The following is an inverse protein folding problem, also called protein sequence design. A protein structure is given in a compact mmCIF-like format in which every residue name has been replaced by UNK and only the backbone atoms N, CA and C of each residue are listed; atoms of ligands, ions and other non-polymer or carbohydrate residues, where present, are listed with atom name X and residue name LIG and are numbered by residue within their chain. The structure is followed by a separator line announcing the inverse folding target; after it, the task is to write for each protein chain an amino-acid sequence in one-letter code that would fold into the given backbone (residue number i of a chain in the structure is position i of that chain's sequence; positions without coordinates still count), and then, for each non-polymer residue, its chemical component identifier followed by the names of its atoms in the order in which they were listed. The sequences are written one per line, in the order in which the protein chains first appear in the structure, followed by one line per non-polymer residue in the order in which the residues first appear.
data_IF_570749452119
#
_entry.id   IF_570749452119
#
_cell.length_a   1.000
_cell.length_b   1.000
_cell.length_c   1.000
_cell.angle_alpha   90.00
_cell.angle_beta   90.00
_cell.angle_gamma   90.00
#
_symmetry.space_group_name_H-M   'P 1'
#
loop_
_entity.id
_entity.type
_entity.pdbx_description
1 polymer ?
#
# COMPACT_ATOMS: atom_id res chain seq x y z
N UNK A 1 -30.93 -12.60 -8.46
CA UNK A 1 -29.78 -12.00 -8.87
C UNK A 1 -29.65 -10.80 -7.53
N UNK A 2 -28.40 -11.64 -6.68
CA UNK A 2 -28.33 -10.44 -5.15
C UNK A 2 -27.33 -9.89 -5.45
N UNK A 3 -27.62 -8.71 -5.27
CA UNK A 3 -26.94 -7.48 -5.01
C UNK A 3 -25.59 -8.39 -3.92
N UNK A 4 -24.67 -7.95 -4.88
CA UNK A 4 -23.40 -7.92 -4.09
C UNK A 4 -23.23 -7.10 -3.37
N UNK A 5 -23.35 -7.69 -1.85
CA UNK A 5 -23.12 -6.20 -0.83
C UNK A 5 -21.84 -5.35 -0.90
N UNK A 6 -21.36 -4.51 -0.53
CA UNK A 6 -19.98 -4.26 -1.14
C UNK A 6 -19.71 -3.99 0.20
N UNK A 7 -18.79 -4.96 0.43
CA UNK A 7 -18.14 -5.28 2.14
C UNK A 7 -17.64 -4.32 2.64
N UNK A 8 -18.42 -3.98 4.19
CA UNK A 8 -17.34 -2.35 4.11
C UNK A 8 -15.72 -3.07 4.36
N UNK A 9 -14.78 -1.98 4.67
CA UNK A 9 -13.41 -2.03 4.58
C UNK A 9 -13.70 -2.48 6.41
N UNK A 10 -14.26 -2.79 6.84
CA UNK A 10 -14.62 -3.00 7.98
C UNK A 10 -14.53 -4.51 8.37
N UNK A 11 -15.48 -5.11 7.26
CA UNK A 11 -15.11 -6.85 7.35
C UNK A 11 -13.87 -7.25 6.41
N UNK A 12 -13.39 -6.52 5.84
CA UNK A 12 -12.02 -7.02 5.26
C UNK A 12 -11.22 -7.42 6.16
N UNK A 13 -11.00 -6.18 7.17
CA UNK A 13 -10.34 -5.93 8.53
C UNK A 13 -10.58 -6.57 9.60
N UNK A 14 -11.80 -7.49 9.52
CA UNK A 14 -12.24 -8.19 10.61
C UNK A 14 -11.78 -9.91 10.53
N UNK A 15 -11.55 -10.04 8.98
CA UNK A 15 -11.30 -11.30 8.57
C UNK A 15 -9.76 -11.19 8.68
N UNK A 16 -8.99 -9.82 8.10
CA UNK A 16 -7.49 -10.02 8.14
C UNK A 16 -6.91 -10.08 9.75
N UNK A 17 -7.76 -9.84 11.14
CA UNK A 17 -7.78 -9.79 12.63
C UNK A 17 -7.61 -11.12 12.41
N UNK A 18 -8.87 -11.90 12.02
CA UNK A 18 -9.12 -13.17 12.24
C UNK A 18 -7.95 -14.56 11.78
N UNK A 19 -7.67 -13.84 10.21
CA UNK A 19 -6.34 -14.59 10.16
C UNK A 19 -5.21 -14.40 10.91
N UNK A 20 -4.78 -13.01 11.02
CA UNK A 20 -3.56 -13.23 11.93
C UNK A 20 -3.77 -13.64 13.94
N UNK A 21 -4.96 -13.65 14.19
CA UNK A 21 -5.31 -14.67 15.31
C UNK A 21 -5.59 -16.13 15.19
N UNK A 22 -5.52 -16.69 14.45
CA UNK A 22 -5.66 -18.34 14.19
C UNK A 22 -3.91 -18.64 13.78
N UNK A 23 -3.33 -17.87 13.12
CA UNK A 23 -1.65 -17.57 13.37
C UNK A 23 -0.79 -17.49 14.27
N UNK A 24 -1.57 -16.99 15.62
CA UNK A 24 -0.85 -16.38 16.72
C UNK A 24 0.11 -15.21 16.68
N UNK A 25 -0.21 -14.40 15.60
CA UNK A 25 0.77 -13.48 14.72
C UNK A 25 0.56 -12.28 15.07
N UNK A 26 -0.36 -12.02 15.78
CA UNK A 26 -1.44 -10.37 16.24
C UNK A 26 -0.41 -9.60 16.81
N UNK A 27 0.27 -10.35 17.94
CA UNK A 27 1.53 -8.96 18.40
C UNK A 27 3.05 -9.83 17.13
N UNK A 28 3.28 -10.17 16.50
CA UNK A 28 4.57 -10.32 15.69
C UNK A 28 4.62 -9.00 14.62
N UNK A 29 5.76 -8.70 14.31
CA UNK A 29 6.21 -7.61 13.16
C UNK A 29 7.87 -8.19 13.01
N UNK A 30 8.01 -8.35 11.71
CA UNK A 30 7.00 -8.44 11.23
C UNK A 30 6.00 -9.74 10.95
N UNK A 31 5.07 -9.92 10.46
CA UNK A 31 4.09 -10.96 10.83
C UNK A 31 4.61 -12.09 9.84
N UNK A 32 4.70 -13.29 9.95
CA UNK A 32 5.15 -14.07 9.63
C UNK A 32 4.20 -15.11 8.59
N UNK A 33 4.02 -14.37 7.34
CA UNK A 33 2.99 -15.10 6.46
C UNK A 33 2.61 -16.28 6.09
N UNK A 34 3.64 -17.25 6.21
CA UNK A 34 3.91 -18.44 6.02
C UNK A 34 3.34 -18.65 6.95
N UNK A 35 2.96 -18.66 8.31
CA UNK A 35 2.29 -18.67 9.59
C UNK A 35 0.91 -18.72 9.08
N UNK A 36 0.25 -17.43 8.34
CA UNK A 36 -0.73 -16.99 8.30
C UNK A 36 -1.50 -17.99 6.95
N UNK A 37 -0.48 -18.39 6.27
CA UNK A 37 -1.19 -19.38 4.93
C UNK A 37 -1.15 -20.83 5.64
N UNK A 38 -1.17 -21.12 6.50
CA UNK A 38 -0.99 -22.35 7.13
C UNK A 38 -2.60 -22.52 8.18
N UNK A 39 -2.32 -21.49 8.82
CA UNK A 39 -3.61 -20.67 9.90
C UNK A 39 -5.01 -20.80 9.07
N UNK A 40 -4.91 -20.40 8.10
CA UNK A 40 -6.06 -19.96 6.81
C UNK A 40 -6.60 -21.24 5.99
N UNK A 41 -5.36 -22.10 5.94
CA UNK A 41 -5.88 -23.79 5.54
C UNK A 41 -5.10 -23.67 3.84
N UNK A 42 -4.19 -22.54 3.61
CA UNK A 42 -3.71 -22.81 2.36
C UNK A 42 -2.34 -23.51 2.25
N UNK A 43 -2.03 -24.55 1.05
CA UNK A 43 -0.70 -24.97 1.04
C UNK A 43 0.17 -23.97 0.28
N UNK A 44 1.33 -24.08 0.73
CA UNK A 44 2.40 -23.03 -0.41
C UNK A 44 3.21 -24.27 -1.15
N UNK A 45 2.90 -24.34 -2.80
CA UNK A 45 4.03 -24.50 -3.65
C UNK A 45 4.60 -24.03 -4.38
N UNK A 46 5.93 -24.27 -4.64
CA UNK A 46 6.37 -22.79 -5.23
C UNK A 46 6.07 -23.39 -7.32
N UNK A 47 5.43 -22.61 -7.97
CA UNK A 47 5.50 -22.30 -9.49
C UNK A 47 7.00 -23.31 -10.37
N UNK A 48 8.04 -23.15 -9.51
CA UNK A 48 8.98 -23.81 -10.33
C UNK A 48 9.15 -25.35 -9.71
N UNK A 49 8.94 -26.00 -8.74
CA UNK A 49 8.68 -27.20 -7.83
C UNK A 49 7.58 -27.97 -8.70
N UNK A 50 6.83 -27.70 -9.23
CA UNK A 50 5.74 -28.33 -10.26
C UNK A 50 6.71 -28.44 -11.51
N UNK A 51 6.69 -29.75 -11.93
CA UNK A 51 7.34 -30.03 -13.68
C UNK A 51 5.67 -29.74 -14.36
N UNK A 52 6.20 -28.94 -15.21
CA UNK A 52 4.74 -29.44 -16.37
C UNK A 52 3.81 -30.12 -16.41
N UNK A 53 4.03 -31.28 -15.85
CA UNK A 53 3.41 -32.45 -15.98
C UNK A 53 2.67 -32.30 -14.89
N UNK A 54 2.84 -31.68 -13.83
CA UNK A 54 2.13 -31.93 -12.48
C UNK A 54 0.85 -30.34 -12.46
N UNK A 55 1.27 -29.84 -13.44
CA UNK A 55 0.06 -28.19 -13.17
C UNK A 55 -0.94 -28.82 -13.62
N UNK A 56 -2.40 -28.41 -13.07
CA UNK A 56 -3.83 -28.56 -13.97
C UNK A 56 -3.92 -28.20 -15.19
N UNK A 57 -4.49 -28.24 -16.02
CA UNK A 57 -4.96 -28.18 -17.35
C UNK A 57 -5.07 -26.57 -17.53
N UNK A 58 -6.36 -26.28 -16.58
CA UNK A 58 -6.25 -24.72 -16.63
C UNK A 58 -5.01 -23.58 -15.97
N UNK A 59 -4.14 -23.75 -15.47
CA UNK A 59 -2.86 -23.42 -15.37
C UNK A 59 -1.65 -23.62 -16.41
N UNK A 60 -1.66 -24.51 -16.88
CA UNK A 60 -0.84 -25.09 -18.08
C UNK A 60 -1.25 -23.88 -19.31
N UNK A 61 -2.48 -24.32 -19.38
CA UNK A 61 -3.30 -23.08 -20.59
C UNK A 61 -2.67 -21.50 -20.14
N UNK A 62 -2.84 -20.90 -18.97
CA UNK A 62 -2.80 -19.86 -18.44
C UNK A 62 -1.18 -19.55 -18.49
N UNK A 63 -0.10 -20.08 -18.43
CA UNK A 63 0.75 -19.96 -18.09
C UNK A 63 1.57 -20.06 -19.44
N UNK A 64 0.79 -20.83 -20.96
CA UNK A 64 1.25 -20.71 -22.04
C UNK A 64 0.84 -19.54 -22.28
N UNK A 65 -0.39 -18.80 -21.79
CA UNK A 65 -0.70 -17.44 -22.73
C UNK A 65 -0.62 -16.15 -22.10
N UNK A 66 0.25 -16.92 -21.07
CA UNK A 66 1.36 -15.40 -20.08
C UNK A 66 2.59 -15.53 -20.21
N UNK A 67 3.30 -15.48 -21.24
CA UNK A 67 4.61 -15.96 -20.76
C UNK A 67 5.44 -14.96 -20.29
N UNK A 68 5.76 -14.91 -19.23
CA UNK A 68 6.42 -13.74 -18.42
C UNK A 68 5.68 -13.05 -17.39
N UNK A 69 4.55 -13.12 -16.96
CA UNK A 69 3.39 -12.35 -16.26
C UNK A 69 2.15 -12.51 -15.30
N UNK A 70 2.59 -14.00 -14.61
CA UNK A 70 1.87 -14.55 -13.64
C UNK A 70 2.78 -14.42 -12.67
N UNK A 71 2.16 -13.18 -11.93
CA UNK A 71 2.87 -12.46 -10.87
C UNK A 71 2.38 -13.37 -9.42
N UNK A 72 1.51 -13.96 -9.53
CA UNK A 72 1.09 -14.84 -8.85
C UNK A 72 -0.21 -15.51 -9.43
N UNK A 73 -0.48 -16.68 -8.67
CA UNK A 73 -1.72 -17.48 -9.34
C UNK A 73 -2.46 -18.10 -8.59
N UNK A 74 -3.71 -18.15 -7.94
CA UNK A 74 -4.57 -19.28 -7.35
C UNK A 74 -4.91 -19.77 -7.98
N UNK A 75 -4.92 -21.19 -7.72
CA UNK A 75 -5.48 -22.34 -8.19
C UNK A 75 -6.92 -22.23 -6.81
N UNK A 76 -7.84 -21.70 -6.94
CA UNK A 76 -8.54 -21.48 -5.67
C UNK A 76 -9.06 -23.00 -5.74
N UNK A 77 -9.36 -23.96 -6.45
CA UNK A 77 -9.58 -25.20 -6.36
C UNK A 77 -8.86 -26.28 -5.30
N UNK A 78 -7.59 -26.22 -5.73
CA UNK A 78 -6.52 -26.99 -5.39
C UNK A 78 -6.27 -25.94 -3.69
N UNK A 79 -6.12 -25.19 -3.20
CA UNK A 79 -5.63 -24.48 -2.00
C UNK A 79 -4.42 -23.96 -2.17
N UNK A 80 -3.59 -24.05 -3.55
CA UNK A 80 -2.27 -23.97 -3.91
C UNK A 80 -2.03 -22.36 -3.89
N UNK A 81 -1.22 -21.88 -3.11
CA UNK A 81 -0.51 -20.69 -3.49
C UNK A 81 0.50 -20.58 -3.94
N UNK A 82 0.62 -20.14 -5.02
CA UNK A 82 1.97 -20.48 -6.02
C UNK A 82 2.43 -18.69 -6.31
N UNK A 83 3.58 -18.42 -6.08
CA UNK A 83 4.43 -17.37 -5.99
C UNK A 83 5.98 -17.67 -6.55
N UNK A 84 6.46 -16.52 -7.10
CA UNK A 84 6.92 -15.61 -7.83
C UNK A 84 8.16 -16.06 -7.47
N UNK A 85 9.62 -16.98 -7.42
CA UNK A 85 10.39 -16.89 -6.28
C UNK A 85 11.94 -16.48 -6.64
N UNK A 86 11.27 -15.41 -7.89
CA UNK A 86 12.33 -14.08 -8.66
C UNK A 86 11.87 -12.63 -7.81
N UNK A 87 10.69 -12.89 -7.29
CA UNK A 87 10.29 -11.49 -6.42
C UNK A 87 11.52 -10.80 -5.56
N UNK A 88 11.49 -9.58 -4.86
CA UNK A 88 12.25 -9.58 -3.91
C UNK A 88 11.48 -10.29 -2.27
N UNK A 89 11.89 -9.98 -1.46
CA UNK A 89 10.88 -10.56 0.07
C UNK A 89 9.84 -9.30 -0.04
N UNK A 90 9.88 -8.30 0.12
CA UNK A 90 8.75 -7.94 0.30
C UNK A 90 7.61 -7.53 -0.80
N UNK A 91 7.71 -8.22 -1.89
CA UNK A 91 7.16 -8.07 -3.06
C UNK A 91 6.39 -9.32 -2.87
N UNK A 92 7.32 -10.34 -2.74
CA UNK A 92 6.57 -11.83 -2.19
C UNK A 92 5.36 -11.81 -1.21
N UNK A 93 6.10 -10.89 0.00
CA UNK A 93 5.24 -11.07 1.18
C UNK A 93 4.14 -10.61 0.38
N UNK A 94 4.07 -9.43 0.02
CA UNK A 94 2.70 -9.05 -0.25
C UNK A 94 1.92 -9.49 -1.06
N UNK A 95 2.53 -10.36 -2.27
CA UNK A 95 1.52 -10.92 -2.98
C UNK A 95 0.84 -12.49 -2.20
N UNK A 96 2.01 -12.90 -1.72
CA UNK A 96 0.96 -13.84 -0.38
C UNK A 96 0.46 -13.63 0.19
N UNK A 97 -0.03 -12.36 0.84
CA UNK A 97 -0.97 -11.75 1.49
C UNK A 97 -2.07 -11.17 1.17
N UNK A 98 -2.08 -11.04 -0.52
CA UNK A 98 -2.66 -10.48 -1.27
C UNK A 98 -3.61 -11.85 -1.08
N UNK A 99 -3.06 -12.77 -2.41
CA UNK A 99 -3.55 -14.14 -2.51
C UNK A 99 -4.61 -14.61 -1.37
N UNK A 100 -3.87 -14.93 0.16
CA UNK A 100 -4.69 -15.01 1.53
C UNK A 100 -5.88 -14.30 1.48
N UNK A 101 -5.71 -12.73 1.03
CA UNK A 101 -7.32 -12.39 1.36
C UNK A 101 -8.30 -12.45 0.02
N UNK A 102 -7.70 -13.28 -0.92
CA UNK A 102 -8.70 -14.21 -1.88
C UNK A 102 -9.33 -15.39 -1.48
N UNK A 103 -8.63 -15.95 -0.70
CA UNK A 103 -9.10 -16.73 0.34
C UNK A 103 -9.56 -16.96 1.43
N UNK A 104 -9.32 -15.83 1.89
CA UNK A 104 -10.39 -15.79 3.56
C UNK A 104 -11.66 -15.18 3.81
N UNK A 105 -11.63 -14.01 2.22
CA UNK A 105 -13.07 -13.46 2.33
C UNK A 105 -13.79 -13.76 1.23
N UNK A 106 -14.85 -14.78 2.46
CA UNK A 106 -16.16 -15.37 2.15
C UNK A 106 -16.44 -15.09 0.47
N UNK A 107 -16.77 -14.12 0.23
CA UNK A 107 -17.71 -13.12 -0.55
C UNK A 107 -16.59 -13.60 -1.76
N UNK A 108 -15.46 -13.99 -2.02
CA UNK A 108 -14.39 -13.96 -2.86
C UNK A 108 -14.78 -15.28 -3.47
N UNK A 109 -14.75 -16.38 -2.69
CA UNK A 109 -15.26 -17.83 -3.16
C UNK A 109 -16.19 -18.03 -4.40
N UNK A 110 -16.91 -17.24 -3.98
CA UNK A 110 -18.16 -17.32 -5.17
C UNK A 110 -17.95 -16.98 -6.18
N UNK A 111 -17.25 -15.80 -6.32
CA UNK A 111 -17.01 -15.06 -7.73
C UNK A 111 -15.38 -15.81 -8.29
N UNK A 112 -15.10 -16.18 -7.62
CA UNK A 112 -13.95 -17.13 -8.68
C UNK A 112 -14.24 -18.30 -8.81
N UNK A 113 -15.27 -18.93 -8.32
CA UNK A 113 -15.79 -20.59 -8.41
C UNK A 113 -17.10 -20.50 -9.37
N UNK A 114 -17.70 -19.19 -9.72
CA UNK A 114 -19.14 -19.19 -10.68
C UNK A 114 -18.65 -18.70 -11.43
N UNK A 115 -17.39 -18.19 -12.16
CA UNK A 115 -17.73 -17.42 -13.27
C UNK A 115 -15.85 -17.49 -13.65
N UNK A 116 -15.74 -18.27 -14.88
CA UNK A 116 -15.19 -17.78 -15.80
C UNK A 116 -14.41 -16.05 -15.39
N UNK A 117 -13.40 -15.90 -15.52
CA UNK A 117 -12.81 -15.00 -15.42
C UNK A 117 -12.96 -13.56 -16.84
N UNK A 118 -13.54 -14.33 -17.45
CA UNK A 118 -14.33 -13.85 -18.98
C UNK A 118 -15.94 -13.19 -18.48
N UNK A 119 -16.75 -13.95 -17.42
CA UNK A 119 -18.10 -13.21 -17.20
C UNK A 119 -18.23 -12.28 -15.76
N UNK A 120 -17.12 -11.97 -14.92
CA UNK A 120 -17.14 -10.96 -14.28
C UNK A 120 -17.18 -9.43 -14.68
N UNK A 121 -18.10 -8.69 -14.55
CA UNK A 121 -18.13 -7.29 -15.00
C UNK A 121 -16.22 -6.94 -14.37
N UNK A 122 -15.79 -6.14 -15.61
CA UNK A 122 -14.57 -5.22 -14.95
C UNK A 122 -14.74 -4.44 -13.35
N UNK A 123 -15.87 -3.61 -13.03
CA UNK A 123 -16.40 -3.40 -11.82
C UNK A 123 -15.97 -4.14 -10.39
N UNK A 124 -16.39 -5.45 -10.80
CA UNK A 124 -17.19 -6.19 -9.71
C UNK A 124 -15.47 -6.81 -9.70
N UNK A 125 -14.58 -7.13 -10.73
CA UNK A 125 -13.18 -7.64 -10.63
C UNK A 125 -12.15 -6.64 -9.73
N UNK A 126 -12.48 -5.15 -10.04
CA UNK A 126 -11.38 -3.85 -9.43
C UNK A 126 -12.46 -4.14 -7.63
N UNK A 127 -13.46 -4.11 -7.51
CA UNK A 127 -13.04 -4.32 -5.99
C UNK A 127 -12.87 -5.20 -5.33
N UNK A 128 -13.12 -6.71 -6.18
CA UNK A 128 -12.38 -7.54 -5.31
C UNK A 128 -10.83 -8.00 -4.84
N UNK A 129 -10.02 -7.21 -6.49
CA UNK A 129 -8.64 -6.66 -6.16
C UNK A 129 -8.21 -5.85 -4.99
N UNK A 130 -8.90 -4.81 -5.13
CA UNK A 130 -8.73 -3.63 -4.06
C UNK A 130 -9.25 -3.88 -2.36
N UNK A 131 -9.85 -5.32 -2.43
CA UNK A 131 -10.47 -5.97 -0.87
C UNK A 131 -9.48 -6.54 -0.76
N UNK A 132 -8.47 -7.47 -1.69
CA UNK A 132 -7.72 -8.06 -1.33
C UNK A 132 -6.28 -7.43 -1.19
N UNK A 133 -5.95 -6.27 -1.98
CA UNK A 133 -5.04 -5.77 -1.25
C UNK A 133 -5.20 -4.83 -0.09
N UNK A 134 -6.42 -4.48 0.20
CA UNK A 134 -6.97 -3.68 1.95
C UNK A 134 -6.61 -5.10 2.88
N UNK A 135 -7.06 -6.48 2.42
CA UNK A 135 -6.68 -7.51 3.45
C UNK A 135 -5.14 -7.88 3.28
N UNK A 136 -3.92 -7.88 2.66
CA UNK A 136 -2.69 -7.75 2.47
C UNK A 136 -1.98 -7.02 3.13
N UNK A 137 -2.89 -5.19 3.29
CA UNK A 137 -2.20 -4.22 4.06
C UNK A 137 -2.52 -4.23 5.65
N UNK A 138 -3.94 -4.96 5.87
CA UNK A 138 -4.11 -5.09 7.20
C UNK A 138 -3.35 -6.28 7.98
N UNK A 139 -3.37 -7.45 6.94
CA UNK A 139 -1.81 -8.20 7.72
C UNK A 139 -0.80 -7.96 7.89
N UNK A 140 0.07 -7.32 6.85
CA UNK A 140 1.05 -6.95 7.04
C UNK A 140 1.75 -6.09 7.74
N UNK A 141 0.85 -4.72 7.86
CA UNK A 141 0.79 -4.12 8.23
C UNK A 141 0.78 -4.18 10.30
N UNK A 142 0.14 -5.38 10.57
CA UNK A 142 -0.28 -5.68 11.91
C UNK A 142 -1.56 -4.79 12.54
N UNK A 143 -2.41 -4.76 11.66
CA UNK A 143 -3.56 -4.02 11.82
C UNK A 143 -3.23 -2.62 12.29
N UNK A 144 -3.47 -2.09 13.29
CA UNK A 144 -3.19 -0.78 13.89
C UNK A 144 -1.72 -0.63 14.28
N UNK A 145 -1.12 -1.81 14.46
CA UNK A 145 0.25 -1.71 15.37
C UNK A 145 1.32 -0.88 14.49
N UNK A 146 1.56 -0.70 13.17
CA UNK A 146 2.35 0.14 12.48
C UNK A 146 1.62 1.74 12.73
N UNK A 147 0.66 1.77 12.67
CA UNK A 147 0.34 3.27 12.82
C UNK A 147 0.29 3.68 14.40
N UNK A 148 -0.01 2.87 15.24
CA UNK A 148 0.20 3.14 16.87
C UNK A 148 1.73 3.39 16.89
N UNK A 149 2.63 3.02 16.70
CA UNK A 149 4.19 2.90 16.72
C UNK A 149 4.78 4.31 15.94
N UNK A 150 3.96 4.62 14.90
CA UNK A 150 3.92 5.49 13.72
C UNK A 150 3.96 6.73 14.33
N UNK A 151 2.58 7.01 15.21
CA UNK A 151 1.99 7.87 15.78
C UNK A 151 2.83 8.42 16.90
N UNK A 152 3.62 7.21 17.60
CA UNK A 152 3.88 7.50 19.13
C UNK A 152 5.25 8.58 18.45
N UNK A 153 5.76 8.99 17.21
CA UNK A 153 6.69 9.46 16.80
C UNK A 153 5.76 11.28 16.22
N UNK A 154 6.82 11.89 16.40
CA UNK A 154 6.33 13.41 15.91
C UNK A 154 5.55 13.17 14.59
N UNK A 155 4.63 13.85 14.25
CA UNK A 155 3.77 13.73 12.92
C UNK A 155 4.94 14.21 11.66
N UNK A 156 5.14 13.24 10.90
CA UNK A 156 6.15 13.53 9.74
C UNK A 156 6.95 12.04 9.02
N UNK A 157 7.61 12.48 8.06
CA UNK A 157 8.08 11.48 6.83
C UNK A 157 8.80 10.28 8.51
N UNK A 158 9.23 10.70 9.07
CA UNK A 158 10.78 9.77 10.20
C UNK A 158 10.30 9.07 10.87
N UNK A 159 8.91 8.82 11.38
CA UNK A 159 8.23 7.84 12.56
C UNK A 159 8.21 6.75 11.49
N UNK A 160 7.20 6.76 10.28
CA UNK A 160 6.70 5.46 9.34
C UNK A 160 8.10 5.28 8.74
N UNK A 161 9.10 6.19 7.76
CA UNK A 161 9.78 5.23 7.06
C UNK A 161 10.96 4.92 8.29
N UNK A 162 11.08 5.24 9.51
CA UNK A 162 12.27 4.39 10.56
C UNK A 162 11.74 2.92 10.45
N UNK A 163 10.22 2.62 10.50
CA UNK A 163 9.94 1.55 11.78
C UNK A 163 9.51 0.28 9.99
N UNK A 164 9.54 1.34 8.79
CA UNK A 164 9.04 0.01 7.60
C UNK A 164 9.54 -0.99 7.45
N UNK A 165 10.94 -1.13 8.01
CA UNK A 165 11.74 -1.86 7.43
C UNK A 165 11.50 -3.46 8.10
N UNK A 166 10.92 -3.09 9.48
CA UNK A 166 10.39 -3.75 10.86
C UNK A 166 9.34 -4.64 10.25
N UNK A 167 8.19 -3.99 9.49
CA UNK A 167 7.00 -4.32 9.11
C UNK A 167 7.34 -5.07 7.89
N UNK A 168 8.89 -5.38 7.37
CA UNK A 168 8.72 -5.87 6.01
C UNK A 168 8.08 -4.80 4.80
N UNK A 169 7.81 -3.95 5.17
CA UNK A 169 7.22 -3.23 3.96
C UNK A 169 8.15 -2.07 3.36
N UNK A 170 7.70 -1.56 2.43
CA UNK A 170 8.40 -0.62 1.17
C UNK A 170 8.24 0.69 2.06
N UNK A 171 9.15 2.07 1.62
CA UNK A 171 9.18 3.37 2.42
C UNK A 171 7.73 3.76 1.73
N UNK A 172 7.11 3.37 0.22
CA UNK A 172 5.65 3.50 -0.34
C UNK A 172 4.93 3.34 0.74
N UNK A 173 4.66 1.69 1.04
CA UNK A 173 3.58 1.44 1.14
C UNK A 173 3.60 1.87 3.17
N UNK A 174 4.66 1.48 3.48
CA UNK A 174 4.73 2.73 4.90
C UNK A 174 3.86 4.20 4.68
N UNK A 175 4.44 4.81 4.05
CA UNK A 175 3.79 6.28 4.05
C UNK A 175 2.45 6.23 3.87
N UNK A 176 2.03 5.47 2.59
CA UNK A 176 0.45 5.51 2.14
C UNK A 176 -0.45 4.56 3.34
N UNK A 177 -0.04 3.82 4.17
CA UNK A 177 -0.27 3.04 5.34
C UNK A 177 -0.58 4.07 6.56
N UNK A 178 0.60 5.19 6.59
CA UNK A 178 0.60 6.17 7.38
C UNK A 178 -0.55 7.38 7.21
N UNK A 179 -0.36 7.25 5.96
CA UNK A 179 -1.54 8.46 6.04
C UNK A 179 -2.85 8.45 5.73
N UNK A 180 -3.22 6.68 5.39
CA UNK A 180 -4.56 6.39 5.67
C UNK A 180 -4.73 6.49 6.91
N UNK A 181 -4.50 5.99 7.91
CA UNK A 181 -4.40 5.07 9.24
C UNK A 181 -4.11 5.92 10.54
N UNK A 182 -3.44 7.14 10.34
CA UNK A 182 -2.81 7.67 11.83
C UNK A 182 -3.77 8.43 11.94
N UNK A 183 -3.95 8.47 13.54
CA UNK A 183 -4.92 9.69 14.50
C UNK A 183 -4.66 10.88 14.31
N UNK A 184 -3.18 11.51 13.53
CA UNK A 184 -2.69 13.00 13.21
C UNK A 184 -3.10 13.43 11.98
N UNK A 185 -3.48 14.72 12.06
CA UNK A 185 -3.54 15.56 10.73
C UNK A 185 -2.56 15.38 9.87
N UNK A 186 -2.58 14.53 8.58
CA UNK A 186 -1.66 13.98 7.67
C UNK A 186 -1.81 14.01 6.27
N UNK A 187 -1.19 14.25 5.13
CA UNK A 187 -1.92 13.83 3.77
C UNK A 187 -0.71 13.34 2.71
N UNK A 188 -0.79 12.44 2.56
CA UNK A 188 0.53 12.25 1.72
C UNK A 188 -0.02 12.34 -0.03
N UNK A 189 1.15 13.12 -0.75
CA UNK A 189 0.57 13.27 -2.14
C UNK A 189 2.00 12.15 -3.09
N UNK A 190 1.51 11.76 -3.96
CA UNK A 190 2.36 10.85 -5.06
C UNK A 190 2.75 11.74 -6.08
N UNK A 191 3.80 11.72 -6.81
CA UNK A 191 4.63 12.75 -8.11
C UNK A 191 5.39 11.53 -8.67
N UNK A 192 5.16 11.76 -10.06
CA UNK A 192 6.49 11.80 -10.49
C UNK A 192 7.50 11.80 -10.90
N UNK A 193 8.51 11.00 -10.92
CA UNK A 193 10.36 11.03 -11.42
C UNK A 193 10.83 12.09 -12.34
N UNK A 194 9.62 12.45 -13.35
CA UNK A 194 10.44 13.50 -14.24
C UNK A 194 9.11 15.05 -14.35
N UNK A 195 9.57 15.70 -14.49
CA UNK A 195 9.10 16.92 -14.60
C UNK A 195 8.26 17.19 -16.06
N UNK A 196 6.94 17.51 -15.85
CA UNK A 196 6.22 17.66 -17.38
C UNK A 196 5.75 19.25 -17.54
N UNK A 197 5.68 19.43 -19.29
CA UNK A 197 5.56 20.60 -19.19
C UNK A 197 6.66 21.59 -19.78
N UNK A 198 8.00 21.13 -19.84
CA UNK A 198 9.18 21.37 -19.92
C UNK A 198 10.08 21.96 -18.99
N UNK A 199 9.61 20.82 -18.04
CA UNK A 199 10.40 21.53 -16.67
C UNK A 199 9.86 21.84 -15.59
N UNK A 200 8.62 22.31 -15.79
CA UNK A 200 7.77 23.60 -15.06
C UNK A 200 7.00 22.61 -13.82
N UNK A 201 6.30 21.17 -14.38
CA UNK A 201 5.18 20.74 -13.70
C UNK A 201 5.42 19.54 -12.97
N UNK A 202 4.86 18.96 -12.10
CA UNK A 202 4.92 17.23 -11.82
C UNK A 202 4.06 16.40 -11.96
N UNK A 203 3.84 15.95 -12.54
CA UNK A 203 2.38 15.29 -12.73
C UNK A 203 2.07 14.17 -11.23
N UNK A 204 1.11 14.38 -10.87
CA UNK A 204 0.04 14.00 -9.33
C UNK A 204 -0.19 11.97 -10.16
N UNK A 205 0.51 11.49 -9.22
CA UNK A 205 -0.88 10.25 -8.85
C UNK A 205 -1.78 10.28 -8.05
N UNK A 206 -3.34 10.53 -8.23
CA UNK A 206 -4.18 10.47 -7.38
C UNK A 206 -4.53 8.98 -6.75
N UNK A 207 -4.10 8.01 -7.26
CA UNK A 207 -4.24 6.59 -6.94
C UNK A 207 -3.29 6.13 -5.86
N UNK A 208 -2.37 6.87 -5.76
CA UNK A 208 -0.71 6.58 -5.13
C UNK A 208 -1.23 7.38 -3.46
N UNK A 209 -1.96 8.62 -3.29
CA UNK A 209 -1.97 9.82 -2.69
C UNK A 209 -2.92 9.20 -1.44
N UNK A 210 -2.69 9.89 -0.45
CA UNK A 210 -3.88 9.11 0.73
C UNK A 210 -4.10 10.24 1.91
N UNK A 211 -4.67 10.23 2.60
CA UNK A 211 -5.79 11.01 3.36
C UNK A 211 -6.08 10.81 4.77
N UNK A 212 -5.31 11.11 5.94
CA UNK A 212 -5.79 10.59 6.78
C UNK A 212 -7.52 10.96 7.21
N UNK A 213 -8.26 10.30 8.22
CA UNK A 213 -9.49 11.12 8.38
C UNK A 213 -9.97 11.78 9.00
N UNK A 214 -8.82 12.48 10.02
CA UNK A 214 -8.26 13.54 10.90
C UNK A 214 -8.16 15.01 10.12
N UNK A 215 -7.36 14.50 8.82
CA UNK A 215 -6.68 15.42 7.82
C UNK A 215 -8.13 15.87 7.19
N UNK A 216 -8.44 14.62 6.54
CA UNK A 216 -9.56 14.87 5.53
C UNK A 216 -11.16 15.92 6.07
N UNK A 217 -11.59 14.93 7.44
CA UNK A 217 -12.42 16.11 8.27
C UNK A 217 -12.01 17.75 8.49
N UNK A 218 -10.52 17.91 8.69
CA UNK A 218 -10.44 19.85 8.82
C UNK A 218 -10.39 20.08 7.91
N UNK A 219 -9.37 19.45 6.37
CA UNK A 219 -9.02 20.45 5.67
C UNK A 219 -10.02 19.98 4.27
N UNK A 220 -10.39 18.43 3.85
CA UNK A 220 -10.36 17.85 3.13
C UNK A 220 -9.47 17.19 2.38
N UNK A 221 -9.96 16.10 1.05
CA UNK A 221 -8.94 15.24 0.40
C UNK A 221 -7.90 15.75 -0.08
N UNK A 222 -6.48 15.14 -0.15
CA UNK A 222 -5.45 15.85 -0.43
C UNK A 222 -5.89 15.94 -2.16
N UNK A 223 -6.45 15.00 -2.66
CA UNK A 223 -6.52 15.39 -4.19
C UNK A 223 -7.20 15.98 -4.71
N UNK A 224 -7.48 16.42 -3.56
CA UNK A 224 -9.01 18.08 -4.41
C UNK A 224 -8.05 19.40 -4.44
N UNK A 225 -6.99 19.22 -3.59
CA UNK A 225 -5.96 20.62 -3.58
C UNK A 225 -4.68 20.58 -4.89
N UNK A 226 -4.89 19.46 -5.85
CA UNK A 226 -4.01 19.18 -6.34
C UNK A 226 -4.81 18.41 -7.43
N UNK A 227 -4.49 18.67 -8.74
CA UNK A 227 -5.11 18.67 -10.20
C UNK A 227 -3.98 17.13 -10.78
N UNK A 228 -4.38 16.87 -11.64
CA UNK A 228 -3.30 15.71 -12.43
C UNK A 228 -1.37 16.23 -12.33
N UNK A 229 -1.77 17.79 -12.90
CA UNK A 229 -0.15 18.09 -12.92
C UNK A 229 0.05 19.40 -11.69
N UNK A 230 0.84 20.19 -10.80
CA UNK A 230 1.19 21.27 -10.36
C UNK A 230 2.42 21.87 -10.77
N UNK A 231 2.56 23.16 -10.74
CA UNK A 231 3.29 24.20 -11.45
C UNK A 231 4.38 23.70 -10.13
N UNK A 232 5.62 23.65 -10.40
CA UNK A 232 6.90 23.80 -9.55
C UNK A 232 7.46 24.84 -8.96
N UNK A 233 6.63 26.24 -9.35
CA UNK A 233 6.97 27.36 -9.16
C UNK A 233 5.76 27.78 -8.10
N UNK A 234 4.33 27.03 -8.21
CA UNK A 234 3.55 27.01 -7.36
C UNK A 234 4.11 27.29 -5.82
N UNK A 235 5.58 26.71 -5.01
CA UNK A 235 6.01 26.56 -3.55
C UNK A 235 7.48 25.94 -3.81
N UNK A 236 8.28 26.69 -2.64
CA UNK A 236 9.54 25.77 -2.46
C UNK A 236 9.74 25.12 -2.41
N UNK A 237 8.35 24.22 -1.91
CA UNK A 237 8.31 22.48 -1.56
C UNK A 237 7.90 21.75 -2.69
N UNK A 238 7.47 22.56 -3.99
CA UNK A 238 7.50 21.53 -4.92
C UNK A 238 8.32 21.96 -5.86
N UNK A 239 9.77 23.35 -5.62
CA UNK A 239 10.49 22.99 -6.62
C UNK A 239 11.73 22.27 -6.26
N UNK A 240 12.00 22.30 -4.74
CA UNK A 240 12.55 21.10 -4.00
C UNK A 240 12.82 19.79 -4.51
N UNK A 241 10.70 19.45 -4.65
CA UNK A 241 10.64 18.01 -4.83
C UNK A 241 11.03 17.82 -5.75
N UNK A 242 10.85 18.66 -6.95
CA UNK A 242 11.17 18.32 -8.83
C UNK A 242 12.69 18.10 -8.96
N UNK A 243 13.49 18.39 -8.32
CA UNK A 243 14.95 18.47 -8.12
C UNK A 243 15.34 17.01 -7.18
N UNK A 244 14.66 16.92 -6.41
CA UNK A 244 14.97 15.63 -5.39
C UNK A 244 15.78 14.86 -5.91
N UNK A 245 17.06 14.47 -6.24
CA UNK A 245 17.81 13.44 -6.29
C UNK A 245 18.10 12.11 -5.24
N UNK A 246 17.88 12.38 -3.88
CA UNK A 246 18.37 11.13 -3.27
C UNK A 246 17.21 11.21 -1.81
N UNK A 247 17.39 9.94 -1.49
CA UNK A 247 16.24 9.81 -0.34
C UNK A 247 16.58 10.59 0.60
N UNK A 248 16.23 11.40 0.79
CA UNK A 248 15.72 12.21 2.42
C UNK A 248 15.78 13.43 1.85
N UNK A 249 14.66 14.39 2.20
CA UNK A 249 14.80 15.13 2.96
C UNK A 249 13.57 16.23 3.69
N UNK A 250 14.26 16.80 4.86
CA UNK A 250 13.53 17.63 5.85
C UNK A 250 12.02 17.87 5.63
N UNK A 251 11.26 18.03 7.33
CA UNK A 251 10.11 18.29 7.36
C UNK A 251 9.80 19.80 7.36
N UNK A 252 11.08 20.81 6.79
CA UNK A 252 10.98 22.06 7.48
C UNK A 252 10.20 23.36 6.20
N UNK A 253 9.77 22.52 4.97
CA UNK A 253 9.10 23.55 3.64
C UNK A 253 8.01 23.76 4.09
N UNK A 254 7.54 24.94 3.87
CA UNK A 254 6.07 24.83 3.87
C UNK A 254 5.01 24.92 2.57
N UNK A 255 4.05 24.59 2.50
CA UNK A 255 3.18 24.35 1.56
C UNK A 255 1.44 25.09 1.90
N UNK A 256 1.21 26.35 1.34
CA UNK A 256 0.58 27.16 1.50
C UNK A 256 -0.87 26.29 0.63
N UNK A 257 -2.27 26.14 1.18
CA UNK A 257 -3.19 25.38 0.30
C UNK A 257 -4.33 26.19 0.98
N UNK A 258 -5.45 26.54 -0.43
CA UNK A 258 -6.59 27.10 0.01
C UNK A 258 -7.31 25.89 0.41
N UNK A 259 -8.02 25.60 2.16
CA UNK A 259 -8.83 24.82 2.28
C UNK A 259 -10.41 25.36 2.65
N UNK A 260 -11.28 24.28 2.48
CA UNK A 260 -12.75 24.76 3.24
C UNK A 260 -12.55 25.55 4.35
N UNK A 261 -11.30 25.75 5.74
CA UNK A 261 -11.04 27.12 6.60
C UNK A 261 -10.20 27.92 5.87
N UNK A 262 -10.26 28.28 4.89
CA UNK A 262 -9.53 29.45 4.13
C UNK A 262 -7.91 29.24 4.16
N UNK A 263 -7.23 29.60 3.52
CA UNK A 263 -5.55 29.73 3.51
C UNK A 263 -4.66 28.91 4.33
N UNK A 264 -4.22 27.91 4.69
CA UNK A 264 -3.42 26.82 5.21
C UNK A 264 -2.39 26.55 5.07
N UNK A 265 -0.96 27.12 5.87
CA UNK A 265 0.36 26.40 5.94
C UNK A 265 0.39 25.06 6.28
N UNK A 266 0.80 24.34 5.83
CA UNK A 266 1.48 23.24 6.16
C UNK A 266 2.76 23.14 6.11
N UNK A 267 3.13 21.91 7.37
CA UNK A 267 4.74 21.71 6.95
C UNK A 267 4.93 20.10 6.10
N UNK A 268 5.71 20.49 4.63
CA UNK A 268 5.80 19.69 3.71
C UNK A 268 6.60 18.69 4.03
N UNK A 269 7.01 17.25 4.31
CA UNK A 269 8.17 16.65 4.41
C UNK A 269 8.65 15.80 2.91
N UNK A 270 9.69 15.98 2.67
CA UNK A 270 9.75 15.06 0.99
C UNK A 270 10.48 13.99 1.04
N UNK A 271 10.37 13.03 -0.05
CA UNK A 271 10.57 11.61 0.24
C UNK A 271 11.02 11.51 -1.41
N UNK A 272 12.01 10.84 -1.80
CA UNK A 272 12.40 10.24 -3.38
C UNK A 272 12.45 8.65 -3.26
N UNK A 273 11.94 7.81 -3.63
CA UNK A 273 12.30 6.50 -3.23
C UNK A 273 12.85 5.70 -4.84
N UNK A 274 13.24 6.52 -5.19
CA UNK A 274 14.35 6.41 -6.80
C UNK A 274 12.78 6.27 -7.67
N UNK A 275 11.30 5.70 -7.65
CA UNK A 275 10.74 5.90 -8.43
C UNK A 275 9.31 7.06 -8.59
N UNK A 276 8.75 7.00 -7.47
CA UNK A 276 7.95 8.16 -7.12
C UNK A 276 8.92 9.02 -6.07
N UNK A 277 8.13 10.39 -6.39
CA UNK A 277 8.27 11.65 -5.18
C UNK A 277 7.09 11.73 -4.66
N UNK A 278 7.52 12.08 -2.84
CA UNK A 278 6.12 11.84 -2.30
C UNK A 278 6.10 13.43 -1.26
N UNK A 279 5.35 13.66 -1.11
CA UNK A 279 5.30 14.90 -0.22
C UNK A 279 4.50 14.66 0.94
N UNK A 280 4.41 14.53 2.32
CA UNK A 280 3.69 14.34 3.26
C UNK A 280 3.46 15.52 3.94
N UNK A 281 2.58 16.19 3.78
CA UNK A 281 1.58 17.68 4.63
C UNK A 281 1.17 17.30 6.19
N UNK A 282 1.79 17.78 6.76
CA UNK A 282 1.53 18.11 8.54
C UNK A 282 1.31 19.66 9.12
N UNK A 283 0.56 19.39 10.37
CA UNK A 283 0.72 20.79 10.68
C UNK A 283 1.67 20.87 11.92
N UNK A 284 2.28 21.76 12.25
CA UNK A 284 3.37 22.47 12.74
C UNK A 284 2.92 21.66 14.29
N UNK A 285 3.77 20.84 15.16
CA UNK A 285 3.46 20.36 16.40
C UNK A 285 4.74 19.90 17.00
N UNK A 286 4.45 19.99 18.55
CA UNK A 286 5.19 20.40 19.58
C UNK A 286 5.74 19.03 20.00
N UNK A 287 4.71 18.38 20.10
CA UNK A 287 4.80 16.66 20.73
C UNK A 287 5.24 15.67 19.73
N UNK A 288 5.76 14.38 21.04
CA UNK A 288 6.53 13.55 19.94
C UNK A 288 7.86 13.39 20.29
N UNK A 289 7.62 11.84 19.56
CA UNK A 289 9.53 11.76 19.53
C UNK A 289 10.22 12.13 18.60
N UNK A 290 11.26 12.88 17.72
CA UNK A 290 11.97 12.58 16.96
C UNK A 290 12.48 11.18 16.71
N UNK A 291 12.37 11.10 15.40
CA UNK A 291 12.94 10.20 14.65
C UNK A 291 14.48 9.96 13.94
N UNK A 292 15.28 9.37 14.73
CA UNK A 292 16.62 9.67 13.68
C UNK A 292 16.71 9.65 12.50
N UNK A 293 17.51 10.70 11.75
CA UNK A 293 17.78 10.58 10.40
C UNK A 293 18.12 8.97 9.75
N UNK A 294 17.47 8.62 9.19
CA UNK A 294 17.59 7.11 8.56
C UNK A 294 18.63 7.52 7.67
N UNK A 295 19.74 7.10 7.67
CA UNK A 295 20.43 6.96 6.83
C UNK A 295 20.05 5.56 6.02
N UNK A 296 19.24 5.45 4.77
CA UNK A 296 18.94 3.55 4.50
C UNK A 296 20.52 3.69 3.90
N UNK A 297 21.38 2.43 4.03
CA UNK A 297 22.17 1.77 3.58
C UNK A 297 21.82 1.89 1.84
N UNK A 298 22.97 2.60 1.04
CA UNK A 298 23.07 2.69 -0.75
C UNK A 298 22.83 0.99 -0.50
N UNK A 299 21.68 0.15 -0.91
CA UNK A 299 21.53 -0.99 -1.74
C UNK A 299 22.61 -1.01 -3.07
N UNK A 300 23.55 -1.73 -2.84
CA UNK A 300 24.29 -2.16 -4.20
C UNK A 300 23.30 -3.30 -4.67
#
# INVERSE_FOLDING_TARGET
MTDLQIASIQDVRRYARGALAAAGAVDLAPVPVDDVVAAVGLHKASLFDLGEPDLPPRIRELAKKFTGRVLGAMAIKEKILYVDESLSPTRRRFTQAHEIGHHALPWHEGAYFVDDRTTLSPHTRRLLEQEANAFAAEVLFGLNRFTDEADAYRPGLGGPLTIAGRYGASSHAALRRYAETSGHPVALVAFGRYTTHGGRALKVFPSQCATSGSFAERYGNVTTFFGDHVLTARSPALATLATLSDQVHEDTLEMPLETRRGAVTFRAGLFYNQHLRFMLLTRRTVLGRRARAVNQPTTA
#
